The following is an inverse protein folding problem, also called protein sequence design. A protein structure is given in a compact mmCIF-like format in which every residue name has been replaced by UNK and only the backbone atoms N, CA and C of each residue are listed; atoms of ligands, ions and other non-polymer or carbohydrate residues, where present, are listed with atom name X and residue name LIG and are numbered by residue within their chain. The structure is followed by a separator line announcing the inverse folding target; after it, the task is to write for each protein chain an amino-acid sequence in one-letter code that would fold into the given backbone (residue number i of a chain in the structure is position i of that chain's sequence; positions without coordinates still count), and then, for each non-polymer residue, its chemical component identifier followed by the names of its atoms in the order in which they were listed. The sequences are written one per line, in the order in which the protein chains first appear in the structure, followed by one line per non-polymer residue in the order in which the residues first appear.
data_IF_709710925942
#
_entry.id   IF_709710925942
#
_cell.length_a   1.000
_cell.length_b   1.000
_cell.length_c   1.000
_cell.angle_alpha   90.00
_cell.angle_beta   90.00
_cell.angle_gamma   90.00
#
_symmetry.space_group_name_H-M   'P 1'
#
loop_
_entity.id
_entity.type
_entity.pdbx_description
1 polymer ?
#
# COMPACT_ATOMS: atom_id res chain seq x y z
N UNK A 1 -20.10 -0.40 25.38
CA UNK A 1 -19.19 0.28 24.18
C UNK A 1 -20.16 1.34 24.07
N UNK A 2 -19.75 2.86 23.91
CA UNK A 2 -20.45 4.10 23.87
C UNK A 2 -20.98 4.38 22.07
N UNK A 3 -22.17 5.06 22.14
CA UNK A 3 -22.39 5.40 20.95
C UNK A 3 -21.22 5.82 19.74
N UNK A 4 -20.58 6.79 20.48
CA UNK A 4 -19.51 7.51 19.63
C UNK A 4 -18.45 6.43 19.13
N UNK A 5 -18.17 5.82 19.85
CA UNK A 5 -16.94 4.90 20.01
C UNK A 5 -17.68 3.94 18.67
N UNK A 6 -18.58 3.13 18.53
CA UNK A 6 -18.74 2.37 17.41
C UNK A 6 -19.28 3.29 16.29
N UNK A 7 -19.66 4.49 16.05
CA UNK A 7 -19.22 5.58 15.24
C UNK A 7 -17.98 5.51 14.72
N UNK A 8 -16.91 5.89 15.43
CA UNK A 8 -15.44 5.55 15.00
C UNK A 8 -15.08 4.44 14.59
N UNK A 9 -15.15 3.33 14.91
CA UNK A 9 -14.83 2.25 14.59
C UNK A 9 -15.76 1.99 13.17
N UNK A 10 -16.57 2.39 13.01
CA UNK A 10 -17.41 1.80 11.60
C UNK A 10 -16.86 2.46 10.44
N UNK A 11 -16.55 3.95 10.71
CA UNK A 11 -15.75 4.97 10.05
C UNK A 11 -14.46 4.61 10.13
N UNK A 12 -13.69 4.05 11.13
CA UNK A 12 -11.93 3.28 10.51
C UNK A 12 -12.35 1.87 9.30
N UNK A 13 -13.15 1.33 10.08
CA UNK A 13 -13.38 -0.14 8.75
C UNK A 13 -13.47 0.31 7.71
N UNK A 14 -14.35 1.50 7.57
CA UNK A 14 -13.95 1.62 5.97
C UNK A 14 -13.27 2.84 4.98
N UNK A 15 -12.69 3.36 6.21
CA UNK A 15 -10.92 3.75 5.52
C UNK A 15 -10.25 2.70 5.63
N UNK A 16 -10.04 1.95 6.37
CA UNK A 16 -9.63 0.36 6.03
C UNK A 16 -9.72 -0.40 4.39
N UNK A 17 -11.09 -0.78 4.59
CA UNK A 17 -11.75 -1.54 2.81
C UNK A 17 -11.25 -0.35 1.56
N UNK A 18 -11.09 1.09 1.82
CA UNK A 18 -10.58 2.07 1.11
C UNK A 18 -9.16 1.57 0.45
N UNK A 19 -8.32 1.78 1.65
CA UNK A 19 -6.82 1.57 1.91
C UNK A 19 -6.57 0.53 0.89
N UNK A 20 -7.05 -0.74 1.45
CA UNK A 20 -7.03 -1.84 0.80
C UNK A 20 -7.20 -2.07 -0.30
N UNK A 21 -8.41 -1.54 -1.02
CA UNK A 21 -8.78 -1.52 -2.63
C UNK A 21 -7.94 -1.06 -3.34
N UNK A 22 -7.11 0.22 -2.63
CA UNK A 22 -6.10 1.23 -3.41
C UNK A 22 -4.88 0.67 -3.52
N UNK A 23 -4.28 -0.13 -2.38
CA UNK A 23 -3.67 -0.92 -2.35
C UNK A 23 -3.04 -2.17 -3.46
N UNK A 24 -4.29 -2.31 -3.76
CA UNK A 24 -4.43 -3.70 -4.42
C UNK A 24 -4.16 -3.27 -6.04
N UNK A 25 -4.97 -1.81 -5.91
CA UNK A 25 -4.91 -1.62 -7.46
C UNK A 25 -3.75 -0.83 -7.56
N UNK A 26 -2.87 -0.27 -6.80
CA UNK A 26 -1.64 0.13 -7.05
C UNK A 26 -0.51 -1.05 -7.10
N UNK A 27 -0.64 -1.74 -6.64
CA UNK A 27 0.19 -3.41 -6.89
C UNK A 27 -0.31 -3.81 -8.14
N UNK A 28 -1.27 -3.92 -9.05
CA UNK A 28 -1.77 -3.88 -10.16
C UNK A 28 -1.27 -3.43 -11.30
N UNK A 29 -1.36 -1.70 -11.04
CA UNK A 29 -0.71 -0.97 -11.85
C UNK A 29 0.95 -1.47 -11.76
N UNK A 30 1.12 -1.21 -10.48
CA UNK A 30 2.71 -1.71 -10.90
C UNK A 30 3.13 -2.97 -11.93
N UNK A 31 2.63 -3.95 -11.38
CA UNK A 31 2.82 -5.26 -12.54
C UNK A 31 2.82 -5.01 -13.83
N UNK A 32 1.43 -4.07 -14.49
CA UNK A 32 1.46 -3.93 -15.61
C UNK A 32 2.59 -2.55 -16.10
N UNK A 33 3.19 -2.12 -14.98
CA UNK A 33 4.49 -1.38 -15.58
C UNK A 33 5.72 -1.76 -15.56
N UNK A 34 5.86 -3.31 -15.28
CA UNK A 34 6.98 -4.30 -15.21
C UNK A 34 7.63 -4.42 -13.95
N UNK A 35 6.87 -4.04 -13.10
CA UNK A 35 7.64 -4.59 -11.42
C UNK A 35 6.67 -6.00 -11.47
N UNK A 36 7.42 -7.23 -11.82
CA UNK A 36 7.17 -8.35 -11.93
C UNK A 36 6.12 -9.18 -10.42
N UNK A 37 6.36 -8.27 -9.45
CA UNK A 37 5.70 -8.89 -8.07
C UNK A 37 5.21 -7.40 -7.13
N UNK A 38 4.76 -6.35 -8.37
CA UNK A 38 4.30 -5.26 -7.95
C UNK A 38 5.38 -4.39 -6.65
N UNK A 39 4.36 -3.89 -5.50
CA UNK A 39 5.08 -3.10 -4.74
C UNK A 39 6.28 -3.98 -4.61
N UNK A 40 6.76 -5.67 -4.03
CA UNK A 40 7.44 -6.10 -3.28
C UNK A 40 8.72 -5.72 -4.24
N UNK A 41 8.93 -5.70 -6.00
CA UNK A 41 10.20 -5.46 -6.67
C UNK A 41 10.20 -4.23 -6.89
N UNK A 42 9.33 -3.44 -6.86
CA UNK A 42 9.42 -1.88 -6.75
C UNK A 42 10.21 -1.58 -5.42
N UNK A 43 9.92 -1.84 -4.17
CA UNK A 43 11.08 -1.68 -2.97
C UNK A 43 12.13 -2.39 -2.97
N UNK A 44 12.52 -3.48 -3.49
CA UNK A 44 13.57 -4.00 -3.71
C UNK A 44 14.28 -3.04 -5.01
N UNK A 45 13.78 -2.41 -5.84
CA UNK A 45 14.37 -1.92 -6.95
C UNK A 45 15.00 -0.62 -6.04
N UNK A 46 14.15 -0.01 -5.28
CA UNK A 46 14.56 0.98 -4.65
C UNK A 46 15.67 1.01 -3.79
N UNK A 47 15.57 0.22 -3.10
CA UNK A 47 16.63 -0.36 -2.25
C UNK A 47 18.01 -0.48 -2.65
N UNK A 48 18.25 -0.97 -4.08
CA UNK A 48 19.38 -1.46 -4.89
C UNK A 48 20.14 0.24 -5.41
N UNK A 49 18.70 1.47 -5.68
CA UNK A 49 19.43 2.06 -6.56
C UNK A 49 19.81 3.40 -4.91
N UNK A 50 19.31 3.04 -3.72
CA UNK A 50 19.60 4.01 -2.79
C UNK A 50 21.08 3.23 -2.14
N UNK A 51 21.45 1.75 -2.23
CA UNK A 51 22.04 1.77 -1.83
C UNK A 51 23.52 1.67 -2.72
N UNK A 52 23.20 1.98 -3.97
CA UNK A 52 24.25 2.04 -4.81
C UNK A 52 24.81 3.91 -4.91
N UNK A 53 23.73 4.89 -5.19
CA UNK A 53 24.06 6.29 -4.54
C UNK A 53 24.93 6.61 -2.92
N UNK A 54 24.93 5.44 -2.07
CA UNK A 54 25.91 5.85 -0.93
C UNK A 54 26.99 5.40 -1.19
N UNK A 55 27.36 4.98 -2.31
CA UNK A 55 29.02 4.70 -2.51
C UNK A 55 29.71 5.43 -3.36
#
# INVERSE_FOLDING_TARGET
MSKQLKAKVAGLESQIDVLEAELIHLNEMLMGCGFPEGIKTLKETMQEVLSEQAS
#
